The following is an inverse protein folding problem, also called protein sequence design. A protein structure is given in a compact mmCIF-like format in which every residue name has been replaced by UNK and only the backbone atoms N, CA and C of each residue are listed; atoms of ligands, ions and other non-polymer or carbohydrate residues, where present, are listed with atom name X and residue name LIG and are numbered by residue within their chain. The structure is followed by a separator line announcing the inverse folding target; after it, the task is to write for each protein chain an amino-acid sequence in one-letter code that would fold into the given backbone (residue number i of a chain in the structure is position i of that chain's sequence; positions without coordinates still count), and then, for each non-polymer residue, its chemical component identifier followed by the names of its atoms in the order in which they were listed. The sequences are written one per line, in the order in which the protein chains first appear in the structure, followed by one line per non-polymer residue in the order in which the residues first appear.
data_IF_740812007959
#
_entry.id   IF_740812007959
#
_cell.length_a   1.000
_cell.length_b   1.000
_cell.length_c   1.000
_cell.angle_alpha   90.00
_cell.angle_beta   90.00
_cell.angle_gamma   90.00
#
_symmetry.space_group_name_H-M   'P 1'
#
loop_
_entity.id
_entity.type
_entity.pdbx_description
1 polymer ?
#
# COMPACT_ATOMS: atom_id res chain seq x y z
N UNK A 1 34.10 16.24 -59.41
CA UNK A 1 34.29 15.51 -60.22
C UNK A 1 33.10 14.02 -59.76
N UNK A 2 32.45 13.50 -60.30
CA UNK A 2 31.62 12.35 -60.44
C UNK A 2 30.78 11.80 -59.14
N UNK A 3 29.54 12.30 -59.09
CA UNK A 3 28.47 11.51 -59.88
C UNK A 3 28.47 10.26 -59.71
N UNK A 4 27.95 9.54 -58.83
CA UNK A 4 26.78 8.11 -59.80
C UNK A 4 25.45 8.32 -58.84
N UNK A 5 24.13 8.05 -59.46
CA UNK A 5 22.80 8.09 -59.47
C UNK A 5 22.40 6.69 -59.86
N UNK A 6 21.71 5.97 -59.24
CA UNK A 6 20.61 5.53 -59.45
C UNK A 6 20.71 3.48 -59.00
N UNK A 7 19.83 3.37 -58.02
CA UNK A 7 18.78 2.03 -58.57
C UNK A 7 18.19 1.90 -57.67
N UNK A 8 16.71 2.41 -58.66
CA UNK A 8 15.58 1.55 -58.28
C UNK A 8 15.04 0.50 -57.24
N UNK A 9 13.76 0.88 -57.11
CA UNK A 9 12.49 0.86 -56.62
C UNK A 9 11.88 -0.55 -57.22
N UNK A 10 12.38 -1.11 -55.90
CA UNK A 10 11.07 -2.68 -56.09
C UNK A 10 10.38 -2.66 -54.95
N UNK A 11 8.98 -2.27 -55.64
CA UNK A 11 7.46 -2.67 -54.83
C UNK A 11 7.36 -4.11 -54.45
N UNK A 12 7.47 -4.88 -53.00
CA UNK A 12 7.06 -5.92 -53.49
C UNK A 12 5.52 -5.61 -52.68
N UNK A 13 4.19 -5.51 -52.84
CA UNK A 13 2.94 -5.80 -52.05
C UNK A 13 2.81 -7.33 -51.50
N UNK A 14 3.02 -7.45 -50.18
CA UNK A 14 2.85 -8.99 -49.87
C UNK A 14 1.57 -8.10 -48.71
N UNK A 15 0.62 -8.46 -49.44
CA UNK A 15 -1.16 -8.32 -49.34
C UNK A 15 -0.99 -9.90 -47.77
N UNK A 16 -0.56 -9.67 -46.63
CA UNK A 16 -0.51 -10.37 -45.63
C UNK A 16 -2.17 -10.74 -44.78
N UNK A 17 -3.03 -11.26 -45.62
CA UNK A 17 -4.58 -11.09 -44.57
C UNK A 17 -4.35 -12.48 -43.21
N UNK A 18 -3.96 -11.64 -42.25
CA UNK A 18 -4.19 -12.84 -40.69
C UNK A 18 -5.66 -12.44 -40.81
N UNK A 19 -6.30 -13.70 -40.68
CA UNK A 19 -7.65 -13.82 -40.09
C UNK A 19 -7.59 -13.72 -38.39
N UNK A 20 -8.27 -12.78 -37.66
CA UNK A 20 -8.02 -12.98 -36.40
C UNK A 20 -9.15 -14.31 -35.67
N UNK A 21 -8.74 -15.03 -35.44
CA UNK A 21 -9.57 -15.82 -34.96
C UNK A 21 -9.77 -15.79 -33.40
N UNK A 22 -10.97 -15.35 -33.11
CA UNK A 22 -11.54 -14.42 -31.65
C UNK A 22 -12.00 -15.70 -31.02
N UNK A 23 -10.89 -16.89 -30.41
CA UNK A 23 -11.61 -17.32 -29.44
C UNK A 23 -11.80 -17.18 -28.10
N UNK A 24 -13.11 -16.65 -28.31
CA UNK A 24 -14.16 -17.17 -26.94
C UNK A 24 -14.03 -17.88 -26.11
N UNK A 25 -13.38 -17.51 -25.06
CA UNK A 25 -13.33 -18.43 -23.68
C UNK A 25 -14.85 -18.27 -23.12
N UNK A 26 -15.74 -18.96 -23.46
CA UNK A 26 -17.25 -19.45 -22.87
C UNK A 26 -16.85 -20.09 -21.46
N UNK A 27 -17.03 -18.91 -20.51
CA UNK A 27 -17.37 -19.55 -19.52
C UNK A 27 -18.78 -19.50 -19.28
N UNK A 28 -19.38 -21.26 -19.49
CA UNK A 28 -20.69 -21.52 -19.06
C UNK A 28 -20.60 -20.98 -17.83
N UNK A 29 -21.56 -20.37 -17.78
CA UNK A 29 -22.68 -20.05 -16.49
C UNK A 29 -23.42 -21.17 -16.30
N UNK A 30 -22.95 -21.99 -15.28
CA UNK A 30 -24.41 -22.80 -14.66
C UNK A 30 -24.38 -22.02 -13.65
N UNK A 31 -26.34 -22.12 -13.95
CA UNK A 31 -27.01 -21.11 -13.04
C UNK A 31 -28.06 -22.12 -12.26
N UNK A 32 -27.14 -23.63 -11.83
CA UNK A 32 -27.48 -24.35 -11.35
C UNK A 32 -27.07 -24.45 -10.27
N UNK A 33 -27.53 -24.32 -9.00
CA UNK A 33 -26.89 -24.29 -7.81
C UNK A 33 -26.77 -25.68 -7.12
N UNK A 34 -26.02 -25.94 -7.75
CA UNK A 34 -26.39 -27.60 -6.95
C UNK A 34 -26.58 -27.61 -5.14
N UNK A 35 -27.08 -27.65 -4.02
CA UNK A 35 -27.48 -27.86 -3.21
C UNK A 35 -26.53 -29.09 -2.44
N UNK A 36 -25.60 -28.56 -1.92
CA UNK A 36 -24.74 -29.67 -1.16
C UNK A 36 -24.84 -30.36 0.03
N UNK A 37 -25.24 -31.37 -0.15
CA UNK A 37 -26.26 -31.88 0.86
C UNK A 37 -25.00 -32.08 2.24
N UNK A 38 -25.23 -31.73 3.16
CA UNK A 38 -24.42 -32.41 5.18
C UNK A 38 -23.34 -32.91 5.03
N UNK A 39 -24.09 -34.15 4.01
CA UNK A 39 -23.46 -35.42 4.54
C UNK A 39 -22.38 -35.26 3.57
N UNK A 40 -22.08 -34.57 2.74
CA UNK A 40 -21.07 -34.34 1.54
C UNK A 40 -19.58 -33.30 2.33
N UNK A 41 -19.89 -33.10 3.32
CA UNK A 41 -19.24 -31.74 4.25
C UNK A 41 -18.11 -32.66 4.94
N UNK A 42 -17.04 -32.66 5.01
CA UNK A 42 -16.32 -33.66 5.57
C UNK A 42 -15.71 -32.94 7.24
N UNK A 43 -15.96 -32.03 7.26
CA UNK A 43 -16.36 -30.92 8.34
C UNK A 43 -17.50 -31.51 8.79
N UNK A 44 -17.33 -31.59 10.21
CA UNK A 44 -18.76 -31.76 11.54
C UNK A 44 -19.47 -30.61 11.57
N UNK A 45 -19.54 -29.34 10.42
CA UNK A 45 -19.90 -27.87 10.70
C UNK A 45 -21.55 -27.78 11.05
N UNK A 46 -22.44 -28.99 11.04
CA UNK A 46 -23.49 -28.82 11.54
C UNK A 46 -23.73 -29.44 13.04
N UNK A 47 -22.68 -29.00 13.64
CA UNK A 47 -22.69 -29.43 15.40
C UNK A 47 -22.77 -27.76 16.05
N UNK A 48 -24.46 -27.43 15.53
CA UNK A 48 -24.95 -26.94 16.35
C UNK A 48 -24.79 -26.32 17.96
N UNK A 49 -23.38 -25.55 18.56
CA UNK A 49 -23.49 -25.63 19.30
C UNK A 49 -24.44 -24.86 20.41
N UNK A 50 -25.65 -25.72 21.20
CA UNK A 50 -26.11 -25.38 21.40
C UNK A 50 -26.08 -25.28 23.32
N UNK A 51 -25.80 -24.07 23.76
CA UNK A 51 -25.84 -23.74 25.05
C UNK A 51 -26.61 -23.90 26.01
N UNK A 52 -26.98 -25.23 26.25
CA UNK A 52 -28.18 -25.20 27.26
C UNK A 52 -27.64 -24.58 28.89
N UNK A 53 -29.00 -23.67 28.73
CA UNK A 53 -28.36 -22.90 30.22
C UNK A 53 -29.52 -23.88 30.77
N UNK A 54 -28.57 -24.86 32.28
CA UNK A 54 -29.74 -25.64 32.80
C UNK A 54 -29.78 -24.60 34.14
N UNK A 55 -30.77 -24.07 34.02
CA UNK A 55 -31.65 -23.94 35.92
C UNK A 55 -32.25 -25.07 36.57
N UNK A 56 -31.48 -25.13 37.29
CA UNK A 56 -31.78 -26.37 38.63
C UNK A 56 -32.25 -25.36 39.62
N UNK A 57 -33.21 -26.21 40.09
CA UNK A 57 -34.16 -25.64 40.90
C UNK A 57 -33.45 -26.19 42.67
N UNK A 58 -33.25 -25.70 43.32
CA UNK A 58 -33.05 -25.69 44.36
C UNK A 58 -33.60 -26.89 45.37
N UNK A 59 -32.97 -27.85 45.69
CA UNK A 59 -33.01 -29.14 46.50
C UNK A 59 -32.01 -29.49 47.56
N UNK A 60 -32.25 -28.94 48.46
CA UNK A 60 -31.31 -28.92 49.88
C UNK A 60 -31.35 -30.46 50.25
N UNK A 61 -29.96 -30.68 50.34
CA UNK A 61 -29.45 -32.02 50.69
C UNK A 61 -28.03 -31.91 51.21
N UNK A 62 -27.55 -32.26 52.39
CA UNK A 62 -25.63 -32.26 52.52
C UNK A 62 -25.22 -33.07 51.86
N UNK A 63 -23.74 -32.68 51.38
CA UNK A 63 -22.35 -33.65 50.89
C UNK A 63 -21.80 -32.73 50.13
N UNK A 64 -20.45 -32.45 51.47
CA UNK A 64 -19.78 -31.78 50.87
C UNK A 64 -18.54 -32.32 49.65
N UNK A 65 -18.76 -31.90 48.89
CA UNK A 65 -17.70 -32.08 47.53
C UNK A 65 -17.29 -30.72 47.22
N UNK A 66 -16.18 -29.54 47.55
CA UNK A 66 -16.02 -28.35 46.48
C UNK A 66 -15.20 -29.33 45.35
N UNK A 67 -16.36 -29.18 44.02
CA UNK A 67 -15.65 -29.42 42.75
C UNK A 67 -15.44 -27.50 42.60
N UNK A 68 -13.67 -27.68 42.47
CA UNK A 68 -13.68 -26.15 42.30
C UNK A 68 -13.82 -26.03 40.47
N UNK A 69 -14.86 -25.78 39.96
CA UNK A 69 -14.74 -25.63 38.17
C UNK A 69 -13.64 -24.28 38.51
N UNK A 70 -12.87 -24.67 37.75
CA UNK A 70 -11.68 -23.64 37.43
C UNK A 70 -12.58 -23.25 35.85
N UNK A 71 -12.99 -21.72 36.27
CA UNK A 71 -13.22 -21.08 35.46
C UNK A 71 -12.65 -20.30 34.38
N UNK A 72 -12.43 -21.38 33.32
CA UNK A 72 -11.47 -20.58 32.22
C UNK A 72 -11.71 -19.45 31.55
N UNK A 73 -11.33 -18.39 32.24
CA UNK A 73 -11.24 -17.14 31.40
C UNK A 73 -10.77 -16.76 30.10
N UNK A 74 -11.50 -16.98 29.08
CA UNK A 74 -10.95 -16.47 27.67
C UNK A 74 -10.45 -15.02 27.72
N UNK A 75 -9.45 -14.55 27.86
CA UNK A 75 -8.82 -13.09 27.76
C UNK A 75 -9.44 -12.79 26.25
N UNK A 76 -10.20 -12.58 26.04
CA UNK A 76 -9.94 -12.09 24.52
C UNK A 76 -9.23 -10.76 24.88
N UNK A 77 -8.47 -10.80 24.01
CA UNK A 77 -7.06 -10.11 22.86
C UNK A 77 -7.83 -8.81 22.47
N UNK A 78 -7.78 -7.73 22.87
CA UNK A 78 -8.66 -6.60 22.08
C UNK A 78 -7.56 -6.49 20.88
N UNK A 79 -8.51 -6.11 19.17
CA UNK A 79 -7.56 -5.65 18.34
C UNK A 79 -7.97 -4.84 17.76
N UNK A 80 -7.39 -4.18 17.00
CA UNK A 80 -8.02 -2.58 16.08
C UNK A 80 -7.06 -2.93 14.88
N UNK A 81 -8.68 -2.46 14.07
CA UNK A 81 -7.89 -2.53 12.17
C UNK A 81 -7.31 -1.50 11.93
N UNK A 82 -6.34 -1.97 11.29
CA UNK A 82 -5.33 -0.42 10.93
C UNK A 82 -5.26 -0.71 9.18
N UNK A 83 -5.34 0.14 8.72
CA UNK A 83 -4.68 0.43 6.82
C UNK A 83 -3.30 0.04 7.01
N UNK A 84 -3.17 -0.92 6.57
CA UNK A 84 -1.61 -1.02 5.69
C UNK A 84 -2.03 -0.84 3.93
N UNK A 85 -0.77 -0.37 3.57
CA UNK A 85 -0.55 -0.12 1.79
C UNK A 85 0.75 -0.89 1.64
N UNK A 86 -0.07 -1.64 0.09
CA UNK A 86 0.43 -2.39 -0.05
C UNK A 86 0.72 -2.00 -1.72
N UNK A 87 1.56 -2.62 -2.46
CA UNK A 87 2.00 -2.01 -3.79
C UNK A 87 1.21 -3.57 -4.76
N UNK A 88 0.24 -2.32 -5.47
CA UNK A 88 -0.43 -3.35 -6.61
C UNK A 88 -0.14 -2.49 -8.01
N UNK A 89 0.76 -3.29 -8.71
CA UNK A 89 1.48 -2.58 -9.48
C UNK A 89 2.28 -1.79 -9.21
N UNK A 90 2.01 -0.30 -9.97
CA UNK A 90 2.69 0.83 -9.25
C UNK A 90 2.15 1.75 -8.81
N UNK A 91 1.37 1.31 -8.02
CA UNK A 91 0.01 1.90 -7.00
C UNK A 91 0.35 1.05 -6.13
N UNK A 92 -0.80 2.45 -4.79
CA UNK A 92 -0.61 1.42 -3.56
C UNK A 92 -2.04 1.18 -3.48
N UNK A 93 -2.45 0.29 -2.82
CA UNK A 93 -3.69 -0.61 -1.73
C UNK A 93 -3.68 -0.58 -0.92
N UNK A 94 -4.87 -0.14 -0.19
CA UNK A 94 -5.11 -0.13 1.57
C UNK A 94 -5.80 -1.64 1.86
N UNK A 95 -4.97 -2.43 2.94
CA UNK A 95 -5.54 -3.28 3.16
C UNK A 95 -5.37 -3.31 4.51
N UNK A 96 -7.06 -3.58 5.31
CA UNK A 96 -7.45 -3.28 6.88
C UNK A 96 -7.03 -4.43 7.47
N UNK A 97 -5.80 -4.81 8.25
CA UNK A 97 -5.18 -5.75 9.32
C UNK A 97 -5.17 -5.67 10.49
N UNK A 98 -5.95 -6.75 11.29
CA UNK A 98 -6.48 -6.64 12.68
C UNK A 98 -4.71 -6.90 13.56
N UNK A 99 -4.72 -5.62 14.54
CA UNK A 99 -3.21 -5.74 15.25
C UNK A 99 -4.29 -5.45 16.89
N UNK A 100 -2.87 -6.21 17.33
CA UNK A 100 -3.15 -5.76 18.94
C UNK A 100 -3.32 -4.70 19.42
N UNK A 101 -4.62 -4.61 19.94
CA UNK A 101 -4.36 -2.75 20.65
C UNK A 101 -4.10 -3.09 22.18
N UNK A 102 -3.00 -1.86 22.71
CA UNK A 102 -2.80 -0.98 21.53
C UNK A 102 -1.88 -0.86 20.73
N UNK A 103 -2.63 -0.40 19.18
CA UNK A 103 -1.63 -0.51 18.61
C UNK A 103 -0.29 0.62 18.62
N UNK A 104 0.60 0.05 17.99
CA UNK A 104 1.93 1.05 17.67
C UNK A 104 2.58 1.27 16.81
N UNK A 105 3.28 1.74 15.98
CA UNK A 105 3.96 1.91 14.74
C UNK A 105 4.97 0.60 14.48
N UNK A 106 5.36 0.58 15.66
CA UNK A 106 6.47 -1.16 15.56
C UNK A 106 5.43 -1.99 14.86
N UNK A 107 4.60 -2.24 15.73
CA UNK A 107 3.87 -3.62 15.49
C UNK A 107 3.02 -3.19 13.90
N UNK A 108 2.84 -1.91 13.63
CA UNK A 108 2.04 -1.73 12.00
C UNK A 108 3.71 -1.95 11.14
N UNK A 109 4.65 -1.93 11.62
CA UNK A 109 5.56 -1.54 10.35
C UNK A 109 6.45 -2.86 10.52
N UNK A 110 6.42 -3.83 12.01
CA UNK A 110 5.89 -5.59 11.72
C UNK A 110 5.30 -6.19 10.71
N UNK A 111 3.92 -6.01 10.91
CA UNK A 111 2.67 -6.38 9.86
C UNK A 111 3.04 -5.75 8.34
N UNK A 112 3.24 -4.94 8.00
CA UNK A 112 4.15 -4.22 6.68
C UNK A 112 5.13 -5.22 5.94
N UNK A 113 5.85 -5.33 6.85
CA UNK A 113 7.34 -6.25 6.62
C UNK A 113 7.01 -7.26 6.85
N UNK A 114 6.18 -8.03 7.01
CA UNK A 114 5.46 -9.64 6.82
C UNK A 114 5.19 -9.64 5.32
N UNK A 115 4.42 -8.62 4.89
CA UNK A 115 3.38 -8.59 3.46
C UNK A 115 2.26 -9.07 3.77
N UNK A 116 1.51 -8.46 2.57
CA UNK A 116 -0.04 -8.71 2.42
C UNK A 116 -0.13 -10.48 2.66
N UNK A 117 -1.39 -10.86 3.20
CA UNK A 117 -2.04 -12.08 3.79
C UNK A 117 -2.02 -13.03 2.38
N UNK A 118 -1.81 -13.90 2.12
CA UNK A 118 -1.98 -14.57 1.00
C UNK A 118 -4.02 -14.58 0.32
N UNK A 119 -4.55 -15.25 1.37
CA UNK A 119 -5.85 -14.82 1.23
C UNK A 119 -6.50 -13.84 1.09
N UNK A 120 -6.14 -12.60 1.50
CA UNK A 120 -6.59 -11.29 0.78
C UNK A 120 -5.51 -10.27 -0.11
N UNK A 121 -4.46 -10.53 0.10
CA UNK A 121 -3.23 -10.30 -0.95
C UNK A 121 -3.21 -10.57 -2.39
N UNK A 122 -3.80 -11.01 -3.17
CA UNK A 122 -3.53 -11.36 -4.25
C UNK A 122 -3.49 -10.17 -5.31
N UNK A 123 -2.25 -10.31 -5.86
CA UNK A 123 -1.49 -9.43 -6.64
C UNK A 123 -1.46 -7.84 -5.86
N UNK A 124 -1.00 -8.10 -4.30
CA UNK A 124 -0.21 -7.70 -3.58
C UNK A 124 1.19 -7.56 -3.39
N UNK A 125 1.65 -6.61 -3.73
CA UNK A 125 3.47 -7.09 -3.07
C UNK A 125 3.71 -5.96 -1.83
N UNK A 126 5.18 -6.46 -1.39
CA UNK A 126 5.63 -5.15 -0.51
C UNK A 126 7.18 -5.46 -1.16
N UNK A 127 7.50 -3.62 -1.18
CA UNK A 127 8.77 -3.42 -1.52
C UNK A 127 9.73 -3.47 -0.62
N UNK A 128 9.57 -3.73 0.55
CA UNK A 128 10.54 -4.06 1.91
C UNK A 128 10.91 -4.93 2.34
N UNK A 129 12.11 -4.91 2.14
CA UNK A 129 12.51 -6.47 1.71
C UNK A 129 12.63 -6.85 3.48
N UNK A 130 12.40 -8.52 3.46
CA UNK A 130 12.03 -8.52 4.59
C UNK A 130 13.28 -8.88 5.70
N UNK A 131 14.71 -8.88 4.82
CA UNK A 131 15.94 -9.29 5.70
C UNK A 131 16.09 -7.95 6.40
N UNK A 132 16.17 -6.90 5.56
CA UNK A 132 16.57 -5.89 6.01
C UNK A 132 15.49 -4.94 6.59
N UNK A 133 14.16 -5.02 6.07
CA UNK A 133 12.97 -4.13 6.72
C UNK A 133 12.91 -5.05 8.46
N UNK A 134 13.35 -5.81 8.75
CA UNK A 134 13.81 -5.74 10.55
C UNK A 134 14.18 -5.22 10.81
N UNK A 135 15.38 -4.28 10.28
CA UNK A 135 16.11 -3.22 11.16
C UNK A 135 15.70 -2.08 11.12
N UNK A 136 14.55 -1.67 10.07
CA UNK A 136 13.51 -0.24 10.01
C UNK A 136 13.09 -0.30 11.67
N UNK A 137 13.57 0.95 12.01
CA UNK A 137 12.61 1.49 13.24
C UNK A 137 11.73 2.38 13.52
N UNK A 138 11.03 2.65 13.97
CA UNK A 138 10.20 4.01 13.82
C UNK A 138 9.89 4.09 15.09
N UNK A 139 10.19 5.35 15.83
CA UNK A 139 10.21 6.56 16.46
C UNK A 139 8.72 7.45 16.53
N UNK A 140 8.16 7.50 17.40
CA UNK A 140 6.92 8.69 17.51
C UNK A 140 7.17 9.30 18.61
N UNK A 141 7.46 10.75 18.09
CA UNK A 141 7.77 11.84 19.10
C UNK A 141 6.98 13.31 18.64
N UNK A 142 6.15 13.44 19.93
CA UNK A 142 5.00 14.97 19.77
C UNK A 142 4.77 14.73 18.14
N UNK A 143 4.08 13.91 17.61
CA UNK A 143 3.10 13.96 16.83
C UNK A 143 3.99 13.50 15.46
N UNK A 144 4.95 13.56 15.31
CA UNK A 144 6.26 13.05 14.17
C UNK A 144 6.75 11.85 14.23
N UNK A 145 6.65 10.79 13.32
CA UNK A 145 7.53 9.47 13.53
C UNK A 145 8.44 9.39 13.00
N UNK A 146 9.63 9.29 13.14
CA UNK A 146 10.90 9.07 12.85
C UNK A 146 11.07 7.37 12.24
N UNK A 147 11.42 7.97 11.06
CA UNK A 147 12.11 5.85 10.64
C UNK A 147 13.08 6.18 10.46
N UNK A 148 13.99 5.37 11.08
CA UNK A 148 15.23 5.25 10.87
C UNK A 148 15.60 3.33 9.81
N UNK A 149 16.24 3.83 8.48
CA UNK A 149 16.64 3.10 7.77
C UNK A 149 18.24 2.18 8.37
N UNK A 150 18.37 1.28 7.99
CA UNK A 150 19.52 0.43 7.83
C UNK A 150 20.42 1.10 6.80
N UNK A 151 21.56 1.14 6.79
CA UNK A 151 22.62 1.47 6.16
C UNK A 151 22.82 1.02 4.52
N UNK A 152 22.46 -0.49 4.81
CA UNK A 152 22.51 -1.31 3.21
C UNK A 152 20.85 -1.16 2.55
N UNK A 153 19.96 -0.41 2.94
CA UNK A 153 18.87 -0.75 2.38
C UNK A 153 18.99 -0.07 0.98
N UNK A 154 19.52 0.96 0.71
CA UNK A 154 19.58 1.07 -0.96
C UNK A 154 20.61 0.29 -1.80
N UNK A 155 20.83 -0.61 -1.29
CA UNK A 155 21.77 -1.67 -1.78
C UNK A 155 20.66 -2.63 -2.66
N UNK A 156 19.56 -2.89 -2.16
CA UNK A 156 18.37 -3.54 -1.90
C UNK A 156 16.91 -3.00 -2.92
N UNK A 157 16.49 -2.04 -2.37
CA UNK A 157 15.90 -1.04 -3.12
C UNK A 157 16.00 0.15 -3.81
N UNK A 158 15.83 -0.46 -5.29
CA UNK A 158 16.35 0.31 -6.33
C UNK A 158 15.48 0.95 -7.06
N UNK A 159 15.87 2.44 -7.82
CA UNK A 159 14.73 2.75 -8.82
C UNK A 159 13.63 3.10 -8.77
N UNK A 160 12.75 2.52 -9.28
CA UNK A 160 11.54 2.76 -9.33
C UNK A 160 10.86 2.40 -7.85
N UNK A 161 11.14 1.41 -7.21
CA UNK A 161 10.61 0.52 -6.09
C UNK A 161 11.19 1.32 -5.32
N UNK A 162 11.59 2.37 -4.93
CA UNK A 162 12.07 3.14 -3.66
C UNK A 162 11.41 4.03 -3.70
N UNK A 163 10.75 4.39 -4.41
CA UNK A 163 9.59 5.56 -4.86
C UNK A 163 8.74 5.10 -3.80
N UNK A 164 8.01 3.46 -4.41
CA UNK A 164 6.94 2.48 -3.69
C UNK A 164 7.48 2.28 -2.52
N UNK A 165 8.34 2.19 -1.88
CA UNK A 165 8.97 1.86 -0.65
C UNK A 165 8.70 3.27 0.36
N UNK A 166 9.11 4.70 0.13
CA UNK A 166 8.62 5.56 0.88
C UNK A 166 7.21 5.63 0.98
N UNK A 167 6.54 5.49 0.05
CA UNK A 167 5.14 5.82 -0.20
C UNK A 167 4.67 4.51 0.88
N UNK A 168 4.90 3.36 1.14
CA UNK A 168 4.41 2.19 1.61
C UNK A 168 4.38 2.68 3.26
N UNK A 169 5.85 2.77 3.50
CA UNK A 169 6.24 3.43 4.89
C UNK A 169 5.39 4.83 5.37
N UNK A 170 5.23 5.81 4.63
CA UNK A 170 4.51 7.13 5.06
C UNK A 170 3.18 6.89 4.43
N UNK A 171 2.41 6.25 4.09
CA UNK A 171 1.08 6.16 3.68
C UNK A 171 0.41 5.11 4.84
N UNK A 172 1.61 4.29 5.56
CA UNK A 172 1.02 2.96 6.54
C UNK A 172 0.91 3.89 8.05
N UNK A 173 2.46 4.10 8.36
CA UNK A 173 2.68 5.04 9.56
C UNK A 173 2.29 6.17 9.91
N UNK A 174 2.26 7.06 8.71
CA UNK A 174 1.50 8.12 8.87
C UNK A 174 0.21 8.49 8.91
N UNK A 175 -0.89 7.65 8.98
CA UNK A 175 -2.28 7.18 9.00
C UNK A 175 -2.79 7.04 10.60
N UNK A 176 -1.51 6.50 11.13
CA UNK A 176 -1.84 6.36 12.51
C UNK A 176 -2.16 7.57 13.45
N UNK A 177 -2.74 7.41 14.22
CA UNK A 177 -3.67 8.54 14.93
C UNK A 177 -2.45 9.46 15.39
N UNK A 178 -2.60 10.99 15.19
CA UNK A 178 -1.32 11.87 15.80
C UNK A 178 -0.29 11.68 15.74
N UNK A 179 -0.05 11.37 14.23
CA UNK A 179 1.26 11.29 13.26
C UNK A 179 0.74 12.37 11.79
N UNK A 180 1.92 13.26 12.04
CA UNK A 180 1.76 14.03 10.75
C UNK A 180 3.33 13.70 10.10
N UNK A 181 4.03 14.83 9.75
CA UNK A 181 5.26 14.53 9.42
C UNK A 181 6.18 13.22 9.68
N UNK A 182 7.14 12.73 8.76
CA UNK A 182 7.76 11.38 8.72
C UNK A 182 8.89 11.99 7.98
N UNK A 183 9.80 12.51 9.04
CA UNK A 183 11.18 12.38 8.72
C UNK A 183 11.58 11.50 8.61
N UNK A 184 12.99 11.18 7.70
CA UNK A 184 13.88 9.64 7.28
C UNK A 184 15.07 10.12 7.91
N UNK A 185 15.92 9.08 8.53
CA UNK A 185 17.01 8.64 8.61
C UNK A 185 18.00 7.41 8.29
N UNK A 186 19.00 7.70 7.88
CA UNK A 186 20.03 6.34 7.14
C UNK A 186 20.78 6.42 8.40
N UNK A 187 20.84 4.83 9.11
CA UNK A 187 21.85 4.29 10.35
C UNK A 187 21.51 5.76 11.20
N UNK A 188 20.63 6.51 11.17
CA UNK A 188 20.62 7.36 12.71
C UNK A 188 20.94 9.09 11.75
N UNK A 189 21.63 9.01 10.84
CA UNK A 189 21.96 10.22 9.74
C UNK A 189 20.89 10.62 9.16
N UNK A 190 20.27 11.75 9.16
CA UNK A 190 19.20 12.93 8.21
C UNK A 190 19.63 12.84 6.53
N UNK A 191 18.26 11.95 6.17
CA UNK A 191 18.16 12.08 4.59
C UNK A 191 17.15 12.56 4.08
N UNK A 192 16.85 13.18 2.80
CA UNK A 192 16.34 13.48 1.92
C UNK A 192 15.53 12.53 1.37
N UNK A 193 13.98 12.33 1.57
CA UNK A 193 13.51 11.05 0.38
C UNK A 193 12.84 12.03 -1.01
N UNK A 194 12.49 10.83 -1.74
CA UNK A 194 11.77 11.18 -2.69
C UNK A 194 10.08 11.26 -2.59
N UNK A 195 9.27 12.26 -3.01
CA UNK A 195 8.18 12.73 -2.71
C UNK A 195 7.24 11.22 -4.38
N UNK A 196 6.20 12.12 -3.85
CA UNK A 196 5.48 10.97 -5.04
C UNK A 196 4.95 11.28 -6.67
N UNK A 197 5.62 12.84 -6.22
CA UNK A 197 5.87 13.53 -7.39
C UNK A 197 7.41 13.55 -8.26
N UNK A 198 7.99 12.57 -7.16
CA UNK A 198 9.09 12.63 -7.62
C UNK A 198 10.42 13.93 -7.12
N UNK A 199 9.96 14.88 -6.10
CA UNK A 199 10.82 15.98 -5.53
C UNK A 199 11.60 15.24 -4.37
N UNK A 200 12.91 15.82 -4.01
CA UNK A 200 13.59 15.17 -2.56
C UNK A 200 12.74 15.79 -1.33
N UNK A 201 12.41 15.58 -0.43
CA UNK A 201 11.96 16.59 0.91
C UNK A 201 12.93 15.75 2.13
N UNK A 202 12.82 16.37 2.81
CA UNK A 202 13.76 16.02 4.09
C UNK A 202 12.93 15.42 5.33
N UNK A 203 11.49 15.95 5.12
CA UNK A 203 10.46 15.11 5.53
C UNK A 203 9.15 15.10 4.53
N UNK A 204 8.20 14.46 4.86
CA UNK A 204 7.24 13.98 4.17
C UNK A 204 6.05 13.61 4.78
N UNK A 205 4.70 13.55 3.99
CA UNK A 205 3.57 13.59 4.68
C UNK A 205 2.73 12.54 3.93
N UNK A 206 1.53 12.06 4.22
CA UNK A 206 0.78 11.42 3.63
C UNK A 206 0.09 11.62 2.41
N UNK A 207 -0.21 13.15 2.57
CA UNK A 207 -0.48 14.14 1.02
C UNK A 207 0.64 13.92 0.23
N UNK A 208 1.66 14.19 0.33
CA UNK A 208 3.00 13.72 -1.05
C UNK A 208 2.81 12.41 -1.53
N UNK A 209 2.20 11.82 -1.03
CA UNK A 209 2.03 10.19 -1.93
C UNK A 209 0.90 9.69 -1.92
N UNK A 210 -0.07 10.73 -2.05
CA UNK A 210 -1.54 10.46 -2.25
C UNK A 210 -1.92 10.40 -3.80
N UNK A 211 -1.15 10.81 -4.76
CA UNK A 211 -0.85 10.63 -6.14
C UNK A 211 -0.66 8.88 -6.44
N UNK A 212 -0.06 8.27 -5.54
CA UNK A 212 0.15 6.94 -5.77
C UNK A 212 -1.10 5.83 -5.20
N UNK A 213 -1.79 6.20 -4.86
CA UNK A 213 -2.95 5.82 -4.17
C UNK A 213 -3.77 5.26 -5.60
N UNK A 214 -4.40 3.99 -5.27
CA UNK A 214 -5.53 3.51 -6.49
C UNK A 214 -6.60 4.25 -6.12
N UNK A 215 -7.37 4.21 -7.59
CA UNK A 215 -8.13 5.34 -7.39
C UNK A 215 -7.99 7.03 -7.30
N UNK A 216 -6.82 7.43 -7.06
CA UNK A 216 -6.22 9.01 -6.98
C UNK A 216 -6.38 9.77 -8.36
N UNK A 217 -7.02 10.62 -8.31
CA UNK A 217 -6.97 11.68 -9.58
C UNK A 217 -5.72 12.08 -10.35
N UNK A 218 -6.17 11.64 -11.35
CA UNK A 218 -4.22 11.90 -12.20
C UNK A 218 -3.85 13.26 -11.79
N UNK A 219 -2.90 13.38 -11.44
CA UNK A 219 -2.89 14.76 -10.61
C UNK A 219 -2.66 15.87 -12.09
N UNK A 220 -2.84 16.67 -12.13
CA UNK A 220 -3.27 18.02 -13.21
C UNK A 220 -1.66 19.16 -12.92
N UNK A 221 -0.54 18.61 -13.38
CA UNK A 221 0.54 19.63 -13.38
C UNK A 221 -0.26 20.99 -14.30
N UNK A 222 -0.47 22.36 -13.00
CA UNK A 222 -0.70 23.42 -13.62
C UNK A 222 0.62 23.82 -13.96
N UNK A 223 1.11 23.84 -15.11
CA UNK A 223 2.49 24.30 -15.39
C UNK A 223 1.96 26.06 -14.85
N UNK A 224 2.02 26.71 -14.45
CA UNK A 224 1.64 27.97 -14.02
C UNK A 224 3.53 28.87 -14.84
N UNK A 225 2.91 28.74 -15.96
CA UNK A 225 3.56 30.08 -17.40
C UNK A 225 3.43 30.96 -16.42
N UNK A 226 4.76 31.33 -16.37
CA UNK A 226 5.33 32.69 -15.70
C UNK A 226 5.04 33.96 -16.98
N UNK A 227 4.53 34.63 -17.18
CA UNK A 227 4.20 35.47 -18.10
C UNK A 227 5.50 36.19 -18.08
N UNK A 228 6.61 36.31 -18.45
CA UNK A 228 7.77 37.31 -18.07
C UNK A 228 7.45 38.25 -19.07
N UNK A 229 6.71 39.24 -18.44
CA UNK A 229 6.26 41.34 -19.08
C UNK A 229 7.53 41.46 -19.38
N UNK A 230 8.45 41.78 -19.98
CA UNK A 230 9.23 42.71 -21.20
C UNK A 230 9.79 43.54 -19.96
N UNK A 231 10.36 44.37 -19.78
CA UNK A 231 10.62 45.48 -19.36
C UNK A 231 10.47 46.81 -20.38
N UNK A 232 9.55 47.81 -20.24
CA UNK A 232 8.88 48.84 -20.73
C UNK A 232 10.87 49.19 -21.53
N UNK A 233 11.21 49.56 -22.83
CA UNK A 233 12.15 50.68 -23.06
C UNK A 233 11.98 52.33 -22.70
N UNK A 234 12.30 52.43 -22.36
CA UNK A 234 12.76 53.95 -21.56
C UNK A 234 13.15 54.85 -22.72
N UNK A 235 12.37 55.20 -23.75
CA UNK A 235 12.88 56.22 -24.60
C UNK A 235 13.24 57.54 -24.27
N UNK A 236 14.35 57.94 -24.10
CA UNK A 236 14.97 59.36 -23.63
C UNK A 236 14.81 60.38 -24.47
N UNK A 237 13.66 60.88 -24.61
CA UNK A 237 13.73 62.08 -25.83
C UNK A 237 14.93 62.95 -25.64
N UNK A 238 15.79 62.96 -26.13
CA UNK A 238 16.34 64.26 -26.52
C UNK A 238 16.22 65.45 -27.28
N UNK A 239 15.72 66.48 -26.31
CA UNK A 239 15.42 67.24 -26.76
C UNK A 239 16.98 68.68 -27.17
N UNK A 240 16.87 68.81 -28.32
CA UNK A 240 17.96 69.49 -28.92
C UNK A 240 16.85 70.65 -29.00
N UNK A 241 17.55 72.06 -27.59
CA UNK A 241 17.60 73.74 -28.15
C UNK A 241 18.55 74.16 -28.63
N UNK A 242 18.04 74.94 -30.07
CA UNK A 242 18.87 76.19 -30.78
C UNK A 242 18.53 77.64 -30.42
#
# INVERSE_FOLDING_TARGET
MARDPGRRLVALTATCTIGVAVAACGVTQSSEFEQISGDDIQFDLDQTTTTSTTTIPPTTVDATTSTTLALTTTTEIPVELVQIFFVAGNQLNSVSVPITSPVSPSQVLAALVAGPQPDIGIGLRTTIPTREGRDITVTKERGTAIIDLPAGIFDVVVGRDQRLFFAQLVLTIGRLGGIGPVPFTLAGEPISVQSGDGSQAETVTVDDYQSLLVGAPASTTTTTVETTTPPADTVTGSSIGG
#
